data_IF_061251509918
#
_entry.id   IF_061251509918
#
_cell.length_a   1.000
_cell.length_b   1.000
_cell.length_c   1.000
_cell.angle_alpha   90.00
_cell.angle_beta   90.00
_cell.angle_gamma   90.00
#
_symmetry.space_group_name_H-M   'P 1'
#
loop_
_entity.id
_entity.type
_entity.pdbx_description
1 polymer ?
#
# COMPACT_ATOMS: atom_id res chain seq x y z
N UNK A 1 66.72 17.07 -50.83
CA UNK A 1 67.15 15.46 -50.32
C UNK A 1 66.68 15.46 -49.28
N UNK A 2 65.00 14.57 -49.50
CA UNK A 2 64.36 13.90 -48.21
C UNK A 2 64.66 12.84 -47.91
N UNK A 3 65.35 12.66 -46.56
CA UNK A 3 65.84 11.38 -45.60
C UNK A 3 64.26 10.43 -45.50
N UNK A 4 64.40 9.60 -46.49
CA UNK A 4 62.95 8.79 -45.86
C UNK A 4 63.15 7.49 -44.67
N UNK A 5 62.55 7.69 -43.47
CA UNK A 5 62.56 6.57 -42.28
C UNK A 5 61.98 5.85 -42.56
N UNK A 6 62.15 4.39 -43.19
CA UNK A 6 61.22 2.80 -42.96
C UNK A 6 60.97 2.70 -41.76
N UNK A 7 59.96 2.47 -41.33
CA UNK A 7 59.46 2.16 -40.12
C UNK A 7 59.87 0.92 -40.14
N UNK A 8 60.42 0.27 -39.03
CA UNK A 8 60.79 -1.12 -38.91
C UNK A 8 59.81 -1.70 -38.53
N UNK A 9 59.02 -2.13 -38.74
CA UNK A 9 57.86 -3.96 -38.75
C UNK A 9 58.89 -4.46 -37.96
N UNK A 10 58.76 -4.40 -36.50
CA UNK A 10 58.94 -5.09 -35.22
C UNK A 10 57.66 -6.12 -34.88
N UNK A 11 57.53 -7.60 -35.23
CA UNK A 11 56.50 -8.41 -35.00
C UNK A 11 56.54 -8.60 -33.22
N UNK A 12 55.19 -8.84 -33.02
CA UNK A 12 55.26 -8.79 -31.54
C UNK A 12 55.93 -10.46 -30.81
N UNK A 13 56.53 -10.38 -29.71
CA UNK A 13 56.98 -11.41 -29.55
C UNK A 13 55.97 -12.61 -28.87
N UNK A 14 55.65 -13.49 -28.40
CA UNK A 14 55.25 -14.46 -28.11
C UNK A 14 54.50 -14.06 -26.48
N UNK A 15 55.67 -13.68 -25.65
CA UNK A 15 55.21 -13.40 -24.25
C UNK A 15 54.46 -11.92 -24.38
N UNK A 16 55.13 -11.07 -24.97
CA UNK A 16 54.29 -9.52 -25.50
C UNK A 16 52.75 -9.55 -25.61
N UNK A 17 52.29 -11.05 -26.04
CA UNK A 17 50.72 -11.04 -26.48
C UNK A 17 50.53 -11.90 -25.37
N UNK A 18 51.11 -12.69 -24.51
CA UNK A 18 50.35 -13.31 -23.48
C UNK A 18 50.46 -12.35 -22.21
N UNK A 19 51.68 -11.27 -22.37
CA UNK A 19 51.43 -10.08 -21.25
C UNK A 19 49.90 -9.13 -22.20
N UNK A 20 49.66 -8.95 -23.39
CA UNK A 20 48.61 -8.35 -23.17
C UNK A 20 47.36 -8.88 -22.85
N UNK A 21 47.31 -9.68 -23.50
CA UNK A 21 45.70 -10.83 -22.99
C UNK A 21 45.87 -11.02 -21.30
N UNK A 22 46.96 -11.17 -20.20
CA UNK A 22 46.36 -11.56 -19.07
C UNK A 22 46.03 -10.19 -18.77
N UNK A 23 46.90 -9.08 -18.97
CA UNK A 23 46.04 -7.71 -18.49
C UNK A 23 44.97 -7.19 -19.23
N UNK A 24 44.48 -7.28 -20.51
CA UNK A 24 43.11 -7.12 -20.76
C UNK A 24 42.56 -7.87 -19.84
N UNK A 25 42.34 -9.64 -19.74
CA UNK A 25 41.39 -10.09 -18.77
C UNK A 25 41.14 -9.44 -17.54
N UNK A 26 42.38 -9.12 -16.82
CA UNK A 26 42.24 -8.57 -15.84
C UNK A 26 41.35 -6.94 -15.69
N UNK A 27 41.76 -6.32 -16.53
CA UNK A 27 40.79 -4.88 -17.01
C UNK A 27 39.45 -5.52 -17.25
N UNK A 28 39.11 -6.23 -18.02
CA UNK A 28 37.83 -6.62 -18.53
C UNK A 28 36.95 -7.03 -17.36
N UNK A 29 37.20 -8.49 -16.29
CA UNK A 29 37.13 -8.40 -15.26
C UNK A 29 36.80 -7.85 -14.18
N UNK A 30 37.33 -6.53 -14.01
CA UNK A 30 37.61 -5.16 -13.51
C UNK A 30 36.06 -4.05 -13.78
N UNK A 31 36.54 -4.57 -14.95
CA UNK A 31 34.68 -3.60 -15.59
C UNK A 31 33.47 -4.06 -15.84
N UNK A 32 33.62 -5.75 -15.70
CA UNK A 32 32.95 -6.76 -15.71
C UNK A 32 32.19 -6.68 -14.11
N UNK A 33 32.90 -6.42 -12.81
CA UNK A 33 32.59 -6.05 -11.76
C UNK A 33 32.16 -5.08 -11.49
N UNK A 34 32.46 -3.86 -11.76
CA UNK A 34 31.79 -2.80 -11.56
C UNK A 34 30.33 -2.31 -12.36
N UNK A 35 30.25 -2.89 -13.65
CA UNK A 35 29.28 -3.22 -14.44
C UNK A 35 27.85 -3.62 -13.17
N UNK A 36 28.82 -5.23 -13.00
CA UNK A 36 27.27 -5.94 -11.63
C UNK A 36 26.91 -5.40 -10.82
N UNK A 37 28.19 -4.35 -9.87
CA UNK A 37 27.69 -3.62 -9.10
C UNK A 37 26.97 -2.34 -9.33
N UNK A 38 26.96 -2.18 -10.02
CA UNK A 38 26.18 -1.19 -10.84
C UNK A 38 24.50 -1.06 -11.11
N UNK A 39 24.15 -2.50 -11.99
CA UNK A 39 23.34 -2.88 -12.13
C UNK A 39 22.70 -2.87 -10.66
N UNK A 40 22.93 -3.96 -9.88
CA UNK A 40 22.59 -4.61 -8.60
C UNK A 40 21.67 -2.75 -7.93
N UNK A 41 23.14 -1.84 -7.70
CA UNK A 41 22.90 -0.59 -7.12
C UNK A 41 21.53 0.07 -8.30
N UNK A 42 21.51 0.13 -9.67
CA UNK A 42 19.86 0.47 -10.56
C UNK A 42 18.51 -0.02 -9.80
N UNK A 43 18.72 -1.42 -9.79
CA UNK A 43 17.64 -2.36 -9.41
C UNK A 43 17.25 -2.30 -8.41
N UNK A 44 17.76 -1.90 -7.21
CA UNK A 44 17.84 -1.69 -5.77
C UNK A 44 16.65 -0.59 -5.67
N UNK A 45 17.23 0.65 -6.52
CA UNK A 45 17.13 2.26 -6.41
C UNK A 45 15.34 2.11 -7.27
N UNK A 46 15.25 1.45 -8.21
CA UNK A 46 13.89 1.00 -8.78
C UNK A 46 13.32 0.22 -7.66
N UNK A 47 13.39 -0.67 -7.69
CA UNK A 47 12.62 -1.26 -6.12
C UNK A 47 12.01 0.05 -5.02
N UNK A 48 12.84 0.19 -4.26
CA UNK A 48 12.62 1.27 -3.40
C UNK A 48 11.78 2.44 -3.57
N UNK A 49 11.91 2.93 -5.16
CA UNK A 49 11.15 4.13 -5.54
C UNK A 49 9.75 3.58 -5.75
N UNK A 50 9.50 2.26 -6.54
CA UNK A 50 8.52 1.57 -6.40
C UNK A 50 7.44 1.81 -5.56
N UNK A 51 8.11 1.01 -4.25
CA UNK A 51 7.40 0.91 -3.08
C UNK A 51 7.32 2.06 -2.66
N UNK A 52 8.19 3.46 -2.41
CA UNK A 52 7.78 4.42 -2.26
C UNK A 52 6.74 5.07 -2.74
N UNK A 53 6.22 5.07 -3.68
CA UNK A 53 5.52 5.46 -4.78
C UNK A 53 3.73 4.91 -4.84
N UNK A 54 4.09 3.38 -4.10
CA UNK A 54 3.08 2.79 -3.67
C UNK A 54 2.61 3.30 -2.21
N UNK A 55 3.49 3.63 -1.48
CA UNK A 55 2.82 3.84 -0.19
C UNK A 55 2.51 5.30 -0.02
N UNK A 56 3.45 6.32 -0.47
CA UNK A 56 2.49 7.05 -0.70
C UNK A 56 1.15 7.65 -1.14
N UNK A 57 1.00 6.65 -2.85
CA UNK A 57 -0.51 6.81 -3.00
C UNK A 57 -1.73 5.80 -1.62
N UNK A 58 -0.91 5.04 -1.11
CA UNK A 58 -1.62 4.37 0.00
C UNK A 58 -1.95 4.99 1.45
N UNK A 59 -0.99 6.08 1.84
CA UNK A 59 -1.09 7.14 2.64
C UNK A 59 -2.44 8.24 2.32
N UNK A 60 -2.04 8.67 0.94
CA UNK A 60 -3.29 9.92 0.51
C UNK A 60 -4.83 8.61 0.24
N UNK A 61 -4.63 7.75 0.26
CA UNK A 61 -6.38 6.84 0.03
C UNK A 61 -6.59 6.79 1.63
N UNK A 62 -6.05 6.18 2.50
CA UNK A 62 -5.81 5.72 3.56
C UNK A 62 -6.25 7.11 4.15
N UNK A 63 -5.38 8.13 4.40
CA UNK A 63 -5.86 9.40 4.66
C UNK A 63 -7.09 10.17 4.42
N UNK A 64 -7.64 9.93 3.12
CA UNK A 64 -8.92 10.15 2.45
C UNK A 64 -10.48 9.79 3.43
N UNK A 65 -9.96 8.37 3.97
CA UNK A 65 -10.98 7.72 4.51
C UNK A 65 -11.53 8.35 5.96
N UNK A 66 -10.11 7.94 6.41
CA UNK A 66 -10.11 8.53 8.04
C UNK A 66 -10.20 10.36 8.32
N UNK A 67 -9.80 11.25 7.22
CA UNK A 67 -10.25 12.16 7.67
C UNK A 67 -11.32 12.71 7.64
N UNK A 68 -11.57 11.77 6.34
CA UNK A 68 -13.52 12.17 6.24
C UNK A 68 -14.41 11.37 7.13
N UNK A 69 -14.13 10.19 7.66
CA UNK A 69 -14.81 10.10 8.42
C UNK A 69 -15.16 10.60 9.78
N UNK A 70 -17.18 9.82 9.96
CA UNK A 70 -17.28 10.85 11.27
C UNK A 70 -16.29 9.65 12.57
N UNK A 71 -16.40 9.04 12.46
CA UNK A 71 -16.00 8.22 13.79
C UNK A 71 -15.01 6.48 13.38
N UNK A 72 -14.26 6.50 14.51
CA UNK A 72 -14.19 4.67 14.36
C UNK A 72 -14.96 4.37 15.36
N UNK A 73 -15.70 3.19 14.29
CA UNK A 73 -16.45 2.22 15.23
C UNK A 73 -16.21 0.99 15.76
N UNK A 74 -14.78 0.53 15.27
CA UNK A 74 -14.20 -0.67 15.97
C UNK A 74 -12.62 -0.79 14.98
N UNK A 75 -11.99 -1.18 16.19
CA UNK A 75 -10.40 -1.07 15.56
C UNK A 75 -9.54 -2.67 16.05
N UNK A 76 -9.03 -3.28 14.70
CA UNK A 76 -8.07 -4.30 15.79
C UNK A 76 -6.58 -4.31 14.98
N UNK A 77 -5.97 -4.69 15.11
CA UNK A 77 -4.57 -4.65 15.12
C UNK A 77 -3.92 -4.91 13.63
N UNK A 78 -5.13 -4.95 12.50
CA UNK A 78 -5.12 -5.17 11.34
C UNK A 78 -6.34 -4.45 10.13
N UNK A 79 -7.35 -4.26 11.37
CA UNK A 79 -8.42 -4.16 10.48
C UNK A 79 -9.08 -3.18 11.13
N UNK A 80 -10.10 -1.73 10.35
CA UNK A 80 -10.84 -0.86 10.50
C UNK A 80 -11.77 -0.94 10.52
N UNK A 81 -12.87 -0.05 11.25
CA UNK A 81 -14.67 -0.11 11.01
C UNK A 81 -14.39 1.23 10.93
N UNK A 82 -14.91 2.20 9.90
CA UNK A 82 -15.31 3.20 10.05
C UNK A 82 -17.05 3.92 9.77
N UNK A 83 -17.37 4.68 10.19
CA UNK A 83 -18.82 5.26 9.69
C UNK A 83 -18.06 6.74 9.18
N UNK A 84 -18.46 6.63 8.14
CA UNK A 84 -18.08 7.52 6.55
C UNK A 84 -18.98 9.21 7.16
N UNK A 85 -20.27 8.96 6.84
CA UNK A 85 -21.17 9.74 7.08
C UNK A 85 -22.58 9.32 7.21
N UNK A 86 -23.34 10.23 8.12
CA UNK A 86 -24.77 9.98 8.20
C UNK A 86 -25.11 10.81 7.27
N UNK A 87 -26.15 10.33 5.99
CA UNK A 87 -26.76 10.62 4.86
C UNK A 87 -27.58 11.12 5.24
N UNK A 88 -28.57 10.54 6.31
CA UNK A 88 -29.95 10.40 6.70
C UNK A 88 -30.40 11.36 7.92
N UNK A 89 -29.12 11.86 8.15
CA UNK A 89 -29.46 12.56 9.59
C UNK A 89 -30.02 12.24 10.82
N UNK A 90 -29.86 11.36 11.01
CA UNK A 90 -30.67 10.16 11.45
C UNK A 90 -29.79 9.86 13.09
N UNK A 91 -27.98 10.53 13.48
CA UNK A 91 -27.75 10.22 14.33
C UNK A 91 -27.45 8.54 14.60
N UNK A 92 -27.53 7.98 13.75
CA UNK A 92 -27.31 6.64 14.01
C UNK A 92 -26.75 5.50 12.58
N UNK A 93 -26.28 4.78 12.98
CA UNK A 93 -25.17 4.39 11.80
C UNK A 93 -25.75 3.33 10.90
N UNK A 94 -26.00 3.63 9.49
CA UNK A 94 -27.10 2.13 8.44
C UNK A 94 -25.42 2.22 7.80
N UNK A 95 -25.54 0.58 7.60
CA UNK A 95 -24.50 -0.46 7.10
C UNK A 95 -24.35 0.55 5.64
N UNK A 96 -25.11 1.41 4.95
CA UNK A 96 -24.37 1.64 3.22
C UNK A 96 -22.74 3.00 4.10
N UNK A 97 -23.39 3.22 5.30
CA UNK A 97 -22.97 4.62 5.63
C UNK A 97 -21.28 3.82 6.49
N UNK A 98 -21.17 2.65 6.36
CA UNK A 98 -20.01 1.88 6.90
C UNK A 98 -18.94 1.81 5.71
N UNK A 99 -17.85 1.65 6.43
CA UNK A 99 -16.83 1.16 5.88
C UNK A 99 -16.17 0.02 6.38
N UNK A 100 -15.55 -0.86 5.93
CA UNK A 100 -14.70 -1.48 6.04
C UNK A 100 -13.23 -1.80 5.69
N UNK A 101 -11.78 -1.53 6.58
CA UNK A 101 -10.88 -1.30 5.99
C UNK A 101 -10.27 -3.01 6.52
N UNK A 102 -9.94 -3.81 5.59
CA UNK A 102 -10.03 -4.98 6.21
C UNK A 102 -8.05 -5.65 5.22
N UNK A 103 -7.62 -6.08 5.88
CA UNK A 103 -6.28 -7.04 5.55
C UNK A 103 -6.51 -8.63 4.83
N UNK A 104 -6.11 -8.45 4.14
CA UNK A 104 -5.98 -9.76 3.21
C UNK A 104 -4.59 -9.90 3.01
N UNK A 105 -4.29 -11.01 3.92
CA UNK A 105 -2.58 -11.29 3.86
C UNK A 105 -2.27 -12.72 3.01
N UNK A 106 -3.24 -12.91 2.65
CA UNK A 106 -3.01 -13.84 1.32
C UNK A 106 -2.58 -13.80 -0.18
N UNK A 107 -3.67 -12.07 -0.20
CA UNK A 107 -3.38 -11.49 -1.32
C UNK A 107 -2.43 -10.26 -1.45
N UNK A 108 -1.65 -9.75 -0.07
CA UNK A 108 -1.02 -8.99 0.53
C UNK A 108 -1.85 -7.56 -0.11
N UNK A 109 -2.94 -7.23 0.29
CA UNK A 109 -4.01 -6.39 0.20
C UNK A 109 -4.46 -5.67 1.05
N UNK A 110 -4.37 -4.44 1.28
CA UNK A 110 -5.22 -3.69 2.04
C UNK A 110 -6.98 -3.35 1.33
N UNK A 111 -7.66 -3.74 1.63
CA UNK A 111 -8.89 -3.43 0.69
C UNK A 111 -10.63 -2.96 1.60
N UNK A 112 -11.35 -1.94 1.04
CA UNK A 112 -11.94 -1.39 1.61
C UNK A 112 -13.65 -1.66 1.06
N UNK A 113 -14.17 -2.60 1.62
CA UNK A 113 -15.60 -3.29 2.26
C UNK A 113 -16.26 -2.08 2.54
N UNK A 114 -17.81 -2.26 1.43
CA UNK A 114 -18.72 -0.87 1.54
C UNK A 114 -20.08 -1.73 1.28
N UNK A 115 -21.35 -1.70 1.68
CA UNK A 115 -22.54 -1.80 1.41
C UNK A 115 -22.76 -1.14 0.05
N UNK A 116 -23.03 -1.83 -1.29
CA UNK A 116 -23.57 -1.42 -2.10
C UNK A 116 -24.81 -1.79 -2.58
N UNK A 117 -26.49 -1.43 -2.40
CA UNK A 117 -26.98 -2.02 -3.11
C UNK A 117 -27.34 -2.26 -5.23
N UNK A 118 -28.17 -2.91 -5.12
CA UNK A 118 -28.08 -2.55 -6.64
C UNK A 118 -28.20 -1.49 -7.22
N UNK A 119 -27.68 -1.08 -8.31
CA UNK A 119 -28.30 0.14 -9.20
C UNK A 119 -29.49 0.67 -9.96
N UNK A 120 -30.08 -0.76 -9.72
CA UNK A 120 -31.87 -0.58 -10.53
C UNK A 120 -32.92 -0.61 -9.18
N UNK A 121 -32.35 -0.40 -8.17
CA UNK A 121 -33.43 -0.42 -7.10
C UNK A 121 -33.87 1.15 -6.83
N UNK A 122 -34.72 1.51 -6.65
CA UNK A 122 -35.25 2.96 -6.09
C UNK A 122 -34.93 3.62 -4.82
N UNK A 123 -34.78 4.06 -4.46
CA UNK A 123 -34.49 4.85 -2.97
C UNK A 123 -35.16 4.64 -1.70
N UNK A 124 -36.38 4.05 -2.24
CA UNK A 124 -37.32 2.96 -1.03
C UNK A 124 -36.78 1.82 -0.97
N UNK A 125 -36.35 1.25 -1.97
CA UNK A 125 -36.09 -0.07 -2.14
C UNK A 125 -35.01 0.00 -1.14
N UNK A 126 -34.45 0.93 -1.18
CA UNK A 126 -32.74 0.48 -0.29
C UNK A 126 -32.82 1.02 1.34
N UNK A 127 -33.77 2.17 1.41
CA UNK A 127 -33.94 2.54 2.42
C UNK A 127 -34.84 1.31 3.40
N UNK A 128 -35.50 0.40 2.38
CA UNK A 128 -36.09 -0.62 3.51
C UNK A 128 -34.99 -1.65 3.71
N UNK A 129 -33.53 -1.97 2.82
CA UNK A 129 -32.87 -2.77 3.21
C UNK A 129 -31.69 -2.70 3.99
N UNK A 130 -31.55 -0.62 3.86
CA UNK A 130 -30.65 -0.92 4.79
C UNK A 130 -30.81 -0.68 5.84
N UNK A 131 -30.09 -1.60 6.76
CA UNK A 131 -30.79 -1.70 8.44
C UNK A 131 -29.81 -0.55 9.35
N UNK A 132 -30.03 0.05 10.32
CA UNK A 132 -29.68 0.64 11.15
C UNK A 132 -29.08 -0.18 12.36
N UNK A 133 -27.66 0.05 12.62
CA UNK A 133 -27.01 -0.24 13.93
C UNK A 133 -26.87 0.54 14.93
N UNK A 134 -26.74 0.05 16.34
CA UNK A 134 -26.06 0.44 17.24
C UNK A 134 -24.38 0.76 16.98
N UNK A 135 -23.88 1.69 17.98
CA UNK A 135 -22.87 1.84 18.11
C UNK A 135 -21.97 0.48 17.92
N UNK A 136 -22.04 -0.09 19.18
CA UNK A 136 -21.84 -1.48 19.86
C UNK A 136 -22.11 -2.20 18.70
N UNK A 137 -22.53 -2.45 17.80
CA UNK A 137 -22.89 -3.90 16.87
C UNK A 137 -21.99 -4.37 16.27
N UNK A 138 -21.81 -6.16 16.39
CA UNK A 138 -21.05 -6.75 15.88
C UNK A 138 -20.52 -6.00 14.38
N UNK A 139 -19.72 -5.41 14.40
CA UNK A 139 -19.34 -5.41 12.29
C UNK A 139 -18.98 -6.07 11.71
N UNK A 140 -18.45 -7.17 12.10
CA UNK A 140 -18.06 -8.47 11.69
C UNK A 140 -19.34 -9.39 11.00
N UNK A 141 -20.29 -9.45 11.98
CA UNK A 141 -21.63 -10.27 11.73
C UNK A 141 -22.58 -9.28 10.57
N UNK A 142 -22.30 -7.73 10.55
CA UNK A 142 -23.00 -6.71 9.73
C UNK A 142 -22.70 -7.04 8.28
N UNK A 143 -21.27 -7.10 8.43
CA UNK A 143 -20.53 -7.38 6.98
C UNK A 143 -20.78 -8.25 6.14
N UNK A 144 -20.71 -9.50 7.39
CA UNK A 144 -21.04 -10.88 6.63
C UNK A 144 -22.47 -10.92 6.05
N UNK A 145 -23.35 -10.62 7.13
CA UNK A 145 -24.84 -10.64 6.31
C UNK A 145 -25.14 -9.77 5.49
N UNK A 146 -24.47 -9.06 4.92
CA UNK A 146 -24.21 -8.06 3.55
C UNK A 146 -23.58 -8.85 2.33
N UNK A 147 -22.69 -9.50 2.41
CA UNK A 147 -21.94 -10.40 2.13
C UNK A 147 -22.83 -11.62 1.49
N UNK A 148 -23.40 -12.17 2.44
CA UNK A 148 -24.07 -13.33 2.30
C UNK A 148 -25.68 -13.01 0.96
N UNK A 149 -25.86 -11.81 1.02
CA UNK A 149 -26.93 -11.13 -0.07
C UNK A 149 -26.52 -10.38 -1.09
N UNK A 150 -25.27 -11.07 -1.22
CA UNK A 150 -24.59 -10.41 -2.33
C UNK A 150 -24.25 -8.63 -2.72
N UNK A 151 -24.34 -7.87 -1.48
CA UNK A 151 -24.35 -6.34 -1.37
C UNK A 151 -23.69 -5.74 -1.34
N UNK A 152 -22.13 -6.57 -1.06
CA UNK A 152 -21.00 -5.98 -0.54
C UNK A 152 -19.78 -5.94 -1.88
N UNK A 153 -19.41 -4.36 -2.15
CA UNK A 153 -18.68 -3.99 -2.99
C UNK A 153 -17.40 -3.49 -2.15
N UNK A 154 -15.81 -4.50 -3.39
CA UNK A 154 -14.81 -3.92 -2.96
C UNK A 154 -13.70 -3.32 -3.52
N UNK A 155 -13.06 -2.38 -2.76
CA UNK A 155 -11.99 -1.71 -3.49
C UNK A 155 -10.17 -1.76 -2.81
N UNK A 156 -9.49 -2.00 -3.68
CA UNK A 156 -8.14 -1.87 -3.39
C UNK A 156 -7.80 -0.75 -3.52
N UNK A 157 -7.35 -0.87 -2.28
CA UNK A 157 -6.44 0.77 -1.67
C UNK A 157 -5.22 0.59 -1.66
N UNK A 158 -4.22 -0.85 -1.00
CA UNK A 158 -3.15 -0.85 -1.26
C UNK A 158 -2.77 -1.90 -1.37
N UNK A 159 -1.48 -2.64 -2.28
CA UNK A 159 -1.24 -3.87 -2.87
C UNK A 159 0.00 -3.58 -2.44
N UNK A 160 0.46 -5.65 -2.45
CA UNK A 160 1.83 -5.70 -2.08
C UNK A 160 2.35 -5.25 -0.46
N UNK A 161 1.31 -5.77 0.13
CA UNK A 161 1.21 -5.77 1.92
C UNK A 161 2.02 -6.66 2.65
N UNK A 162 2.85 -6.82 3.54
CA UNK A 162 3.88 -8.08 4.04
C UNK A 162 3.14 -8.15 5.31
N UNK A 163 2.55 -6.76 5.88
CA UNK A 163 2.29 -6.89 6.87
C UNK A 163 1.18 -5.00 7.85
N UNK A 164 0.26 -5.09 7.99
CA UNK A 164 -0.23 -4.10 8.43
C UNK A 164 -0.23 -3.76 10.17
N UNK A 165 -0.25 -3.08 10.86
CA UNK A 165 -0.17 -2.27 12.17
C UNK A 165 -1.06 -1.24 12.52
N UNK A 166 -2.31 -1.74 12.95
CA UNK A 166 -3.07 -0.24 13.73
C UNK A 166 -2.96 -0.14 14.76
N UNK A 167 -2.63 1.38 14.88
CA UNK A 167 -2.95 2.03 16.07
C UNK A 167 -4.04 3.16 16.60
N UNK A 168 -4.66 3.60 17.14
CA UNK A 168 -5.74 4.31 17.81
C UNK A 168 -4.79 4.64 19.29
N UNK A 169 -5.53 6.70 19.06
CA UNK A 169 -5.42 7.20 19.96
C UNK A 169 -5.86 6.75 21.52
N UNK A 170 -7.13 6.68 21.57
CA UNK A 170 -7.70 5.45 22.50
C UNK A 170 -8.22 4.20 22.91
N UNK A 171 -8.80 3.62 24.16
CA UNK A 171 -8.95 2.22 24.02
C UNK A 171 -9.87 2.13 23.30
N UNK A 172 -11.23 3.03 23.76
CA UNK A 172 -12.41 3.32 22.62
C UNK A 172 -12.35 3.49 21.62
N UNK A 173 -12.71 3.13 20.60
CA UNK A 173 -12.82 3.01 18.97
C UNK A 173 -13.83 4.54 18.79
N UNK A 174 -15.08 4.50 19.60
CA UNK A 174 -15.72 5.47 19.34
C UNK A 174 -15.33 6.79 19.66
N UNK A 175 -13.66 6.62 21.06
CA UNK A 175 -13.24 7.90 21.68
C UNK A 175 -12.11 8.29 20.77
N UNK A 176 -11.77 7.67 19.39
CA UNK A 176 -10.44 7.78 19.08
C UNK A 176 -10.68 8.92 17.79
N UNK A 177 -10.00 9.21 17.64
CA UNK A 177 -9.76 10.47 16.63
C UNK A 177 -8.44 10.63 16.01
N UNK A 178 -7.21 10.18 16.19
CA UNK A 178 -6.18 9.44 15.15
C UNK A 178 -6.14 8.16 15.10
N UNK A 179 -5.91 7.83 13.90
CA UNK A 179 -5.39 6.58 13.84
C UNK A 179 -4.03 6.27 12.73
N UNK A 180 -3.30 5.66 13.44
CA UNK A 180 -1.85 5.06 12.85
C UNK A 180 -1.69 3.98 11.75
N UNK A 181 -1.51 3.69 10.96
CA UNK A 181 -1.36 2.96 10.38
C UNK A 181 0.27 2.53 10.14
N UNK A 182 0.74 1.19 10.67
CA UNK A 182 2.09 0.89 10.26
C UNK A 182 2.10 -0.25 8.71
N UNK A 183 2.22 0.57 7.63
CA UNK A 183 2.57 -0.48 6.49
C UNK A 183 3.69 -0.85 6.17
N UNK A 184 3.75 -2.42 6.22
CA UNK A 184 5.05 -3.16 5.65
C UNK A 184 5.13 -3.20 4.67
N UNK A 185 5.78 -3.34 3.32
CA UNK A 185 5.73 -3.51 2.02
C UNK A 185 7.43 -4.35 1.90
N UNK A 186 6.74 -5.84 0.70
CA UNK A 186 8.24 -6.50 0.42
C UNK A 186 8.90 -5.89 -0.53
N UNK A 187 10.01 -5.94 0.12
CA UNK A 187 11.18 -5.10 -1.34
C UNK A 187 12.94 -6.44 -1.13
N UNK A 188 13.21 -6.35 -2.37
CA UNK A 188 14.02 -7.17 -2.13
C UNK A 188 14.99 -6.70 -1.42
N UNK A 189 15.38 -5.74 -1.06
CA UNK A 189 16.54 -5.35 -0.02
C UNK A 189 16.15 -4.94 1.01
N UNK A 190 14.99 -5.61 1.67
CA UNK A 190 14.48 -5.95 3.00
C UNK A 190 13.36 -5.49 3.12
N UNK A 191 11.96 -5.20 4.07
CA UNK A 191 10.93 -5.19 4.44
C UNK A 191 11.36 -3.47 4.63
N UNK A 192 10.55 -2.44 3.75
CA UNK A 192 10.33 -1.04 3.82
C UNK A 192 8.59 -0.42 4.66
N UNK A 193 8.82 -0.11 5.36
CA UNK A 193 7.98 0.40 6.72
C UNK A 193 7.62 1.71 6.56
N UNK A 194 6.43 2.27 6.37
CA UNK A 194 5.56 3.38 6.06
C UNK A 194 4.44 3.81 6.98
N UNK A 195 4.79 4.69 8.02
CA UNK A 195 3.45 5.30 9.25
C UNK A 195 2.92 5.97 8.53
N UNK A 196 1.63 5.92 8.68
CA UNK A 196 0.16 6.85 7.80
C UNK A 196 -0.44 6.97 9.29
N UNK A 197 -0.27 8.12 9.50
CA UNK A 197 -0.85 9.14 10.77
C UNK A 197 -1.98 10.31 10.39
N UNK A 198 -3.50 9.65 10.58
CA UNK A 198 -4.03 10.83 10.01
C UNK A 198 -5.82 10.52 11.40
N UNK A 199 -6.10 11.66 11.28
CA UNK A 199 -7.08 12.27 12.12
C UNK A 199 -8.30 12.50 11.37
N UNK A 200 -9.21 12.26 12.17
CA UNK A 200 -10.76 13.03 11.97
C UNK A 200 -10.66 14.17 12.18
N UNK A 201 -11.47 14.78 11.47
CA UNK A 201 -11.59 16.19 11.15
C UNK A 201 -12.80 16.55 11.85
N UNK A 202 -14.21 15.82 11.63
CA UNK A 202 -15.60 16.28 12.35
C UNK A 202 -15.28 15.70 13.98
N UNK A 203 -15.10 14.47 14.07
CA UNK A 203 -15.11 13.48 15.28
C UNK A 203 -16.40 13.58 16.10
N UNK A 204 -17.74 12.96 15.53
CA UNK A 204 -19.00 13.40 15.94
C UNK A 204 -19.72 11.65 16.12
N UNK A 205 -19.74 10.45 17.01
CA UNK A 205 -20.35 9.50 17.19
C UNK A 205 -21.38 9.76 17.25
N UNK A 206 -22.14 8.65 16.78
CA UNK A 206 -23.43 7.91 16.97
C UNK A 206 -23.94 7.91 17.96
N UNK A 207 -24.90 8.97 18.33
CA UNK A 207 -25.89 9.56 19.24
C UNK A 207 -26.71 8.30 20.23
N UNK A 208 -27.15 7.21 19.50
CA UNK A 208 -28.09 6.11 20.33
C UNK A 208 -27.10 4.98 19.67
#
# INVERSE_FOLDING_TARGET
MFHVVHPTRRGLTLIELMLALTITVMISGAIASMMAAIAAGVETRQDVRGTMVRASAASGRLGAYVAGSRCILSASATDLVLWLRDSRESGTVHASEVRWILYDPAGGGYDVLYVRFPDEWTDLQCDQADQEYAANADWNAVLNFYDDLGYVAMTRLVDGLESVEIAIDHANPLSARLASFLLSFAAESGAQQVRVSESIRLHEPPVK
#
